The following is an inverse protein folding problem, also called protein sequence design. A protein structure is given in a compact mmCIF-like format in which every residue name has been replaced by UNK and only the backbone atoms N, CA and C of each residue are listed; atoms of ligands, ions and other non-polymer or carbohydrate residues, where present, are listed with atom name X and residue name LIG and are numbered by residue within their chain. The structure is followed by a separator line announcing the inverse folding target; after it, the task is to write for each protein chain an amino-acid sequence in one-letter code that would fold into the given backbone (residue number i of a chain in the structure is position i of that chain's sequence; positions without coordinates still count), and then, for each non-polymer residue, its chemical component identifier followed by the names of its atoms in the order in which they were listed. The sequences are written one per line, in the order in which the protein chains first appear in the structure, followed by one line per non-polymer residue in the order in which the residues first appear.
data_IF_470947550780
#
_entry.id   IF_470947550780
#
_cell.length_a   1.000
_cell.length_b   1.000
_cell.length_c   1.000
_cell.angle_alpha   90.00
_cell.angle_beta   90.00
_cell.angle_gamma   90.00
#
_symmetry.space_group_name_H-M   'P 1'
#
loop_
_entity.id
_entity.type
_entity.pdbx_description
1 polymer ?
#
# COMPACT_ATOMS: atom_id res chain seq x y z
N UNK A 1 -12.13 1.71 6.68
CA UNK A 1 -11.09 0.62 6.03
C UNK A 1 -9.61 1.87 5.82
N UNK A 2 -8.88 1.47 6.10
CA UNK A 2 -7.17 1.52 5.45
C UNK A 2 -6.72 0.52 4.73
N UNK A 3 -6.27 1.38 3.28
CA UNK A 3 -5.98 0.37 2.36
C UNK A 3 -3.87 0.91 2.88
N UNK A 4 -3.06 0.27 3.47
CA UNK A 4 -1.54 0.45 2.88
C UNK A 4 -0.47 0.54 2.05
N UNK A 5 -0.13 1.42 1.82
CA UNK A 5 0.86 1.39 0.79
C UNK A 5 1.96 0.15 0.93
N UNK A 6 2.58 -0.29 -0.24
CA UNK A 6 4.04 -0.85 -0.06
C UNK A 6 4.43 0.20 0.66
N UNK A 7 5.18 1.17 0.42
CA UNK A 7 6.12 2.06 1.47
C UNK A 7 5.99 1.80 2.49
N UNK A 8 4.64 2.15 2.85
CA UNK A 8 3.79 2.37 4.21
C UNK A 8 4.36 1.25 4.89
N UNK A 9 4.06 -0.27 4.53
CA UNK A 9 4.27 -1.64 4.70
C UNK A 9 5.87 -1.42 4.90
N UNK A 10 6.64 -1.57 4.02
CA UNK A 10 7.80 -1.61 3.72
C UNK A 10 9.08 -0.62 5.26
N UNK A 11 8.26 0.54 5.35
CA UNK A 11 9.32 1.05 6.88
C UNK A 11 8.51 0.54 8.15
N UNK A 12 7.17 -0.09 8.65
CA UNK A 12 6.55 -0.26 9.36
C UNK A 12 7.43 -1.69 9.40
N UNK A 13 7.59 -3.05 8.65
CA UNK A 13 8.14 -4.19 8.64
C UNK A 13 10.12 -3.88 8.91
N UNK A 14 10.53 -2.77 8.74
CA UNK A 14 11.85 -2.53 8.95
C UNK A 14 11.98 -1.86 10.36
N UNK A 15 11.05 -1.68 10.65
CA UNK A 15 11.37 -0.28 12.34
C UNK A 15 11.87 0.62 12.10
N UNK A 16 11.83 1.70 11.06
CA UNK A 16 12.42 2.45 10.66
C UNK A 16 11.71 3.98 12.07
N UNK A 17 12.18 4.70 11.42
CA UNK A 17 11.69 5.56 13.00
C UNK A 17 10.13 6.08 11.60
N UNK A 18 10.04 6.26 10.27
CA UNK A 18 8.91 6.73 10.04
C UNK A 18 7.96 5.59 10.08
N UNK A 19 8.26 4.13 10.06
CA UNK A 19 7.35 2.95 10.86
C UNK A 19 6.97 3.18 11.98
N UNK A 20 7.63 3.95 13.17
CA UNK A 20 7.40 4.32 14.33
C UNK A 20 5.88 5.41 14.50
N UNK A 21 6.27 6.01 13.59
CA UNK A 21 5.75 7.06 13.36
C UNK A 21 4.37 7.29 12.91
N UNK A 22 4.38 6.32 11.97
CA UNK A 22 2.73 5.66 10.93
C UNK A 22 2.43 4.63 11.83
N UNK A 23 2.37 3.62 12.88
CA UNK A 23 2.19 2.62 13.58
C UNK A 23 1.20 3.10 13.99
N UNK A 24 1.08 4.71 14.33
CA UNK A 24 -0.31 4.87 15.04
C UNK A 24 -1.66 5.39 13.99
N UNK A 25 -0.92 4.97 12.93
CA UNK A 25 -2.12 5.26 11.69
C UNK A 25 -3.09 3.87 11.19
N UNK A 26 -1.91 2.98 11.43
CA UNK A 26 -2.55 1.63 11.09
C UNK A 26 -3.48 0.76 12.05
N UNK A 27 -4.55 0.40 10.94
CA UNK A 27 -6.14 -0.40 11.96
C UNK A 27 -5.86 -1.53 11.91
N UNK A 28 -6.99 -1.75 12.93
CA UNK A 28 -6.76 -3.07 13.45
C UNK A 28 -6.92 -3.96 11.82
N UNK A 29 -6.89 -5.37 12.06
CA UNK A 29 -6.61 -6.49 10.93
C UNK A 29 -7.65 -6.29 9.98
N UNK A 30 -8.90 -6.51 10.69
CA UNK A 30 -10.16 -6.53 10.10
C UNK A 30 -10.43 -5.33 9.30
N UNK A 31 -9.98 -3.92 9.42
CA UNK A 31 -10.19 -2.94 8.21
C UNK A 31 -8.84 -2.65 7.67
N UNK A 32 -8.15 -3.86 7.02
CA UNK A 32 -6.76 -3.17 6.86
C UNK A 32 -6.81 -4.05 5.64
N UNK A 33 -6.95 -2.91 4.28
CA UNK A 33 -7.30 -3.55 3.03
C UNK A 33 -5.98 -3.57 2.26
N UNK A 34 -5.48 -4.73 1.56
CA UNK A 34 -4.83 -5.38 1.02
C UNK A 34 -4.70 -5.50 -0.51
N UNK A 35 -4.62 -4.63 -1.60
CA UNK A 35 -4.58 -5.23 -2.83
C UNK A 35 -3.92 -6.16 -3.47
N UNK A 36 -3.82 -6.98 -4.33
CA UNK A 36 -2.67 -7.93 -4.74
C UNK A 36 -1.58 -7.19 -5.27
N UNK A 37 -1.45 -5.79 -5.63
CA UNK A 37 -0.34 -5.40 -6.32
C UNK A 37 0.26 -5.04 -5.25
N UNK A 38 -0.11 -4.89 -4.54
CA UNK A 38 0.53 -4.42 -2.96
C UNK A 38 1.60 -5.87 -2.25
N UNK A 39 0.59 -7.08 -2.18
CA UNK A 39 1.19 -8.50 -2.04
C UNK A 39 2.54 -8.68 -3.72
N UNK A 40 1.53 -8.25 -4.57
CA UNK A 40 3.21 -8.62 -5.59
C UNK A 40 5.02 -7.42 -5.30
N UNK A 41 4.31 -6.54 -4.71
CA UNK A 41 5.18 -5.66 -4.65
C UNK A 41 6.19 -5.75 -3.32
N UNK A 42 5.33 -6.30 -2.60
CA UNK A 42 5.94 -6.98 -1.03
C UNK A 42 6.46 -7.97 -1.34
N UNK A 43 6.15 -9.15 -2.20
CA UNK A 43 7.08 -10.59 -2.28
C UNK A 43 7.76 -10.55 -2.82
N UNK A 44 8.27 -9.27 -4.07
CA UNK A 44 9.44 -9.01 -4.33
C UNK A 44 10.56 -8.46 -3.76
N UNK A 45 10.02 -7.61 -2.58
CA UNK A 45 11.17 -6.79 -2.12
C UNK A 45 11.55 -7.47 -0.75
N UNK A 46 10.80 -8.29 -0.26
CA UNK A 46 11.18 -8.96 0.91
C UNK A 46 11.50 -10.14 0.70
N UNK A 47 11.89 -10.97 -0.76
CA UNK A 47 12.21 -11.89 -0.93
C UNK A 47 13.88 -11.89 -1.19
N UNK A 48 13.94 -10.42 -2.04
CA UNK A 48 15.16 -9.70 -1.98
C UNK A 48 16.05 -9.11 -1.55
N UNK A 49 15.02 -8.42 -0.18
CA UNK A 49 16.05 -7.99 1.02
C UNK A 49 16.16 -8.55 1.80
N UNK A 50 15.29 -9.46 2.50
CA UNK A 50 15.18 -10.00 3.73
C UNK A 50 14.88 -11.73 3.67
N UNK A 51 14.79 -12.12 2.38
CA UNK A 51 14.70 -13.70 1.97
C UNK A 51 13.25 -14.15 1.92
N UNK A 52 13.20 -15.42 1.68
CA UNK A 52 11.92 -16.14 1.15
C UNK A 52 11.16 -16.54 2.56
N UNK A 53 11.70 -17.00 3.67
CA UNK A 53 10.86 -17.21 5.05
C UNK A 53 10.05 -15.91 5.23
N UNK A 54 10.82 -14.92 5.57
CA UNK A 54 10.24 -13.51 5.34
C UNK A 54 9.19 -13.26 4.90
N UNK A 55 9.53 -13.28 3.06
CA UNK A 55 8.69 -12.92 2.75
C UNK A 55 6.95 -13.50 2.40
N UNK A 56 7.36 -14.99 2.97
CA UNK A 56 6.69 -16.24 3.40
C UNK A 56 5.22 -15.32 4.26
N UNK A 57 6.11 -15.03 5.25
CA UNK A 57 5.54 -15.01 6.71
C UNK A 57 4.82 -13.51 6.32
N UNK A 58 5.39 -12.48 5.78
CA UNK A 58 4.48 -11.40 5.60
C UNK A 58 2.78 -11.61 5.04
N UNK A 59 3.49 -12.10 3.51
CA UNK A 59 2.18 -12.85 2.60
C UNK A 59 1.18 -13.42 3.56
N UNK A 60 1.66 -14.05 4.24
CA UNK A 60 0.78 -15.09 5.23
C UNK A 60 0.04 -13.96 6.06
N UNK A 61 0.38 -12.84 6.49
CA UNK A 61 -0.37 -12.23 7.41
C UNK A 61 -1.06 -10.94 6.66
N UNK A 62 -0.99 -11.04 5.44
CA UNK A 62 -1.66 -10.11 4.34
C UNK A 62 -2.79 -10.74 3.93
N UNK A 63 -2.98 -12.25 4.26
CA UNK A 63 -4.48 -13.24 3.88
C UNK A 63 -4.98 -12.85 4.62
N UNK A 64 -4.64 -12.34 6.16
CA UNK A 64 -6.01 -12.64 7.03
C UNK A 64 -6.54 -11.15 7.32
N UNK A 65 -5.88 -10.18 6.03
CA UNK A 65 -6.82 -9.08 6.16
C UNK A 65 -7.42 -8.85 4.80
N UNK A 66 -8.16 -7.48 4.79
CA UNK A 66 -9.27 -7.94 3.55
C UNK A 66 -8.45 -8.00 2.52
N UNK A 67 -8.11 -8.65 1.69
CA UNK A 67 -7.39 -8.72 0.62
C UNK A 67 -8.10 -8.60 -0.67
N UNK A 68 -7.86 -7.71 -2.22
CA UNK A 68 -8.92 -7.15 -3.28
C UNK A 68 -7.76 -7.70 -4.63
N UNK A 69 -8.76 -7.97 -4.90
CA UNK A 69 -7.39 -8.33 -6.74
C UNK A 69 -7.76 -7.18 -7.15
N UNK A 70 -6.90 -7.22 -8.25
CA UNK A 70 -7.42 -6.49 -9.47
C UNK A 70 -8.34 -7.00 -10.56
N UNK A 71 -9.70 -5.95 -10.70
CA UNK A 71 -10.04 -6.42 -11.77
C UNK A 71 -10.33 -5.86 -12.39
N UNK A 72 -11.29 -5.83 -13.71
CA UNK A 72 -11.86 -4.94 -14.29
C UNK A 72 -11.88 -3.63 -14.19
N UNK A 73 -12.85 -3.43 -13.65
CA UNK A 73 -13.40 -2.13 -13.00
C UNK A 73 -11.94 -1.52 -12.20
N UNK A 74 -11.51 -1.67 -11.48
CA UNK A 74 -10.27 -1.42 -10.92
C UNK A 74 -9.08 -1.26 -12.35
N UNK A 75 -8.99 -2.11 -12.73
CA UNK A 75 -7.93 -1.31 -14.02
C UNK A 75 -8.76 -0.40 -14.94
N UNK A 76 -9.67 -0.14 -15.08
CA UNK A 76 -10.31 0.95 -15.93
C UNK A 76 -9.93 2.25 -15.04
N UNK A 77 -10.18 2.17 -13.92
CA UNK A 77 -10.20 3.13 -12.66
C UNK A 77 -8.81 3.75 -12.69
N UNK A 78 -7.87 3.09 -12.62
CA UNK A 78 -6.61 2.99 -12.46
C UNK A 78 -6.04 3.66 -13.93
N UNK A 79 -6.33 3.20 -15.12
CA UNK A 79 -6.00 3.60 -16.41
C UNK A 79 -6.39 5.06 -16.47
N UNK A 80 -7.76 4.91 -15.80
CA UNK A 80 -7.70 7.03 -15.70
C UNK A 80 -7.27 7.65 -14.26
N UNK A 81 -6.73 7.34 -13.59
CA UNK A 81 -5.83 7.99 -12.64
C UNK A 81 -4.43 8.12 -13.01
N UNK A 82 -3.87 6.75 -14.06
CA UNK A 82 -2.61 7.29 -15.02
C UNK A 82 -2.82 8.54 -15.46
N UNK A 83 -4.31 9.16 -16.06
CA UNK A 83 -4.20 10.07 -17.19
C UNK A 83 -4.37 11.35 -16.33
N UNK A 84 -5.27 11.16 -15.10
CA UNK A 84 -5.65 12.70 -14.28
C UNK A 84 -4.64 12.60 -13.07
N UNK A 85 -3.68 12.35 -12.61
CA UNK A 85 -3.02 12.64 -11.91
C UNK A 85 -1.44 12.13 -12.32
N UNK A 86 -1.47 11.46 -13.31
CA UNK A 86 0.08 11.24 -13.97
C UNK A 86 1.03 10.18 -12.92
N UNK A 87 0.13 8.85 -13.10
CA UNK A 87 0.41 8.20 -11.65
C UNK A 87 1.20 7.09 -12.67
N UNK A 88 2.50 6.68 -12.51
CA UNK A 88 3.07 5.52 -12.57
C UNK A 88 1.86 3.98 -12.68
N UNK A 89 1.80 3.26 -13.41
CA UNK A 89 0.69 1.69 -13.00
C UNK A 89 0.45 1.63 -12.25
N UNK A 90 1.39 1.11 -11.55
CA UNK A 90 1.80 0.36 -10.20
C UNK A 90 0.49 1.32 -9.21
N UNK A 91 1.00 2.60 -8.90
CA UNK A 91 0.57 3.77 -7.70
C UNK A 91 -1.10 3.42 -8.01
N UNK A 92 -0.82 3.51 -9.70
CA UNK A 92 -2.67 4.00 -10.36
C UNK A 92 -3.70 3.27 -9.72
N UNK A 93 -3.16 1.69 -9.66
CA UNK A 93 -3.87 0.84 -9.31
C UNK A 93 -4.04 0.71 -7.66
N UNK A 94 -3.24 0.72 -6.70
CA UNK A 94 -3.56 1.12 -5.41
C UNK A 94 -4.08 1.82 -5.26
N UNK A 95 -3.66 3.60 -5.82
CA UNK A 95 -5.13 4.29 -5.52
C UNK A 95 -6.40 4.45 -6.02
N UNK A 96 -6.51 3.51 -7.42
CA UNK A 96 -7.66 3.19 -7.77
C UNK A 96 -8.59 2.74 -6.96
N UNK A 97 -8.20 1.66 -6.23
CA UNK A 97 -8.28 0.27 -5.22
C UNK A 97 -8.90 1.14 -4.01
N UNK A 98 -8.29 1.77 -3.29
CA UNK A 98 -9.02 2.57 -2.67
C UNK A 98 -9.79 3.33 -2.82
N UNK A 99 -9.56 4.17 -3.90
CA UNK A 99 -11.05 5.15 -4.24
C UNK A 99 -12.40 4.29 -4.11
N UNK A 100 -12.23 2.94 -5.04
CA UNK A 100 -13.45 2.20 -5.16
C UNK A 100 -13.81 1.62 -4.07
N UNK A 101 -12.88 1.57 -3.36
CA UNK A 101 -13.46 0.60 -1.81
C UNK A 101 -13.81 1.96 -1.24
N UNK A 102 -13.28 3.19 -1.08
CA UNK A 102 -13.63 4.34 -0.33
C UNK A 102 -12.78 4.20 1.37
N UNK A 103 -11.50 3.61 1.12
CA UNK A 103 -10.54 3.37 2.06
C UNK A 103 -9.68 4.78 1.77
N UNK A 104 -9.25 4.69 2.93
CA UNK A 104 -7.89 6.11 3.30
C UNK A 104 -6.87 5.08 2.81
N UNK A 105 -5.91 5.98 1.80
CA UNK A 105 -4.97 5.19 1.16
C UNK A 105 -3.67 6.04 2.82
N UNK A 106 -2.81 5.13 3.15
CA UNK A 106 -1.77 5.69 3.93
C UNK A 106 -1.10 5.46 3.10
N UNK A 107 0.42 6.47 3.30
CA UNK A 107 1.30 6.07 2.40
C UNK A 107 2.42 6.71 2.99
N UNK A 108 3.87 6.15 2.52
CA UNK A 108 5.00 7.12 2.54
C UNK A 108 5.44 7.72 1.55
N UNK A 109 5.18 7.50 -0.01
CA UNK A 109 5.48 8.04 -1.34
C UNK A 109 4.83 9.29 -1.00
N UNK A 110 5.15 9.96 -1.79
CA UNK A 110 5.63 11.48 -2.21
C UNK A 110 4.61 11.54 -3.47
N UNK A 111 4.81 10.77 -4.24
CA UNK A 111 4.05 10.81 -5.59
C UNK A 111 2.38 10.70 -5.30
N UNK A 112 1.97 10.66 -4.13
CA UNK A 112 0.45 10.71 -3.83
C UNK A 112 0.07 11.59 -3.55
N UNK A 113 1.21 12.62 -2.98
CA UNK A 113 0.88 13.72 -2.20
C UNK A 113 -0.09 14.51 -2.60
N UNK A 114 -1.17 15.03 -1.75
CA UNK A 114 -2.53 16.13 -2.55
C UNK A 114 -3.24 15.27 -3.20
N UNK A 115 -3.49 14.00 -3.25
CA UNK A 115 -4.69 13.48 -3.85
C UNK A 115 -5.70 12.90 -3.02
N UNK A 116 -7.08 13.03 -3.42
CA UNK A 116 -8.36 13.15 -2.95
C UNK A 116 -7.89 11.38 -1.57
N UNK A 117 -8.17 11.62 -0.37
CA UNK A 117 -8.44 10.14 0.47
C UNK A 117 -7.00 9.76 0.85
N UNK A 118 -6.13 10.47 0.71
CA UNK A 118 -4.62 10.06 1.21
C UNK A 118 -4.29 10.64 2.16
N UNK A 119 -3.52 9.59 3.23
CA UNK A 119 -3.06 10.24 4.24
C UNK A 119 -1.55 9.73 4.14
N UNK A 120 -0.69 11.06 3.79
CA UNK A 120 0.61 10.31 3.32
C UNK A 120 1.85 11.42 5.34
N UNK A 121 2.92 10.16 5.31
CA UNK A 121 3.75 10.17 6.45
C UNK A 121 4.94 10.56 5.81
N UNK A 122 5.39 11.43 5.67
CA UNK A 122 6.89 11.53 4.96
C UNK A 122 7.67 11.06 5.61
N UNK A 123 8.59 10.41 4.96
CA UNK A 123 9.70 9.80 5.30
C UNK A 123 10.43 10.34 6.08
N UNK A 124 11.17 10.49 7.22
CA UNK A 124 12.02 10.26 8.07
C UNK A 124 13.13 10.37 7.44
N UNK A 125 13.97 11.65 7.68
CA UNK A 125 16.00 11.24 6.54
C UNK A 125 16.92 11.59 8.29
N UNK A 126 17.47 10.65 8.41
CA UNK A 126 18.40 10.89 9.43
C UNK A 126 19.41 12.02 9.04
#
# INVERSE_FOLDING_TARGET
MVLVDTSAWIEWLIGSPTGDKLASHLPEQSDWLVPTMVQLELAKWLTRELGEDKADQVIAFTQVCQVVPLDTEIALAAAEACRAHKLATADAIIFATARQRGATLLTCDAHFAGLPGVTLIEKITA
#
